data_IF_036382791869
#
_entry.id   IF_036382791869
#
_cell.length_a   1.000
_cell.length_b   1.000
_cell.length_c   1.000
_cell.angle_alpha   90.00
_cell.angle_beta   90.00
_cell.angle_gamma   90.00
#
_symmetry.space_group_name_H-M   'P 1'
#
loop_
_entity.id
_entity.type
_entity.pdbx_description
1 polymer ?
#
# COMPACT_ATOMS: atom_id res chain seq x y z
N UNK A 1 22.30 3.32 3.12
CA UNK A 1 21.28 3.95 2.13
C UNK A 1 20.09 2.88 2.86
N UNK A 2 19.03 3.68 3.13
CA UNK A 2 17.77 2.80 3.91
C UNK A 2 16.95 2.74 2.60
N UNK A 3 16.50 1.23 2.44
CA UNK A 3 15.88 0.31 1.30
C UNK A 3 14.48 1.37 1.20
N UNK A 4 13.99 1.21 -0.28
CA UNK A 4 12.26 1.33 0.14
C UNK A 4 11.90 0.31 -0.70
N UNK A 5 10.92 -0.02 -0.01
CA UNK A 5 9.95 -1.23 -0.72
C UNK A 5 9.15 0.00 -1.45
N UNK A 6 8.28 -0.43 -2.42
CA UNK A 6 7.80 0.75 -2.54
C UNK A 6 6.27 0.45 -3.97
N UNK A 7 5.12 0.37 -3.72
CA UNK A 7 4.22 -0.61 -3.77
C UNK A 7 3.13 1.26 -4.27
N UNK A 8 2.63 0.39 -6.25
CA UNK A 8 2.23 1.61 -7.12
C UNK A 8 0.98 1.02 -6.92
N UNK A 9 -0.06 1.34 -8.25
CA UNK A 9 -1.59 1.55 -7.99
C UNK A 9 -2.13 0.13 -6.92
N UNK A 10 -2.92 -0.11 -6.29
CA UNK A 10 -3.48 -0.72 -5.89
C UNK A 10 -4.86 -1.18 -6.77
N UNK A 11 -5.73 -0.78 -6.59
CA UNK A 11 -6.95 -0.44 -7.58
C UNK A 11 -7.95 -1.54 -6.60
N UNK A 12 -7.98 -2.03 -5.51
CA UNK A 12 -9.06 -2.28 -4.32
C UNK A 12 -9.03 -4.05 -4.29
N UNK A 13 -7.63 -4.46 -5.23
CA UNK A 13 -7.31 -5.94 -5.29
C UNK A 13 -6.26 -6.38 -4.02
N UNK A 14 -6.84 -6.76 -3.17
CA UNK A 14 -6.57 -6.67 -1.61
C UNK A 14 -5.75 -8.17 -1.58
N UNK A 15 -5.90 -9.27 -2.15
CA UNK A 15 -4.78 -10.00 -2.35
C UNK A 15 -3.59 -9.99 -3.04
N UNK A 16 -3.73 -9.45 -3.99
CA UNK A 16 -2.47 -8.59 -4.59
C UNK A 16 -1.71 -7.97 -3.67
N UNK A 17 -2.58 -7.09 -3.22
CA UNK A 17 -1.36 -6.25 -2.23
C UNK A 17 -0.67 -7.51 -1.08
N UNK A 18 -1.69 -8.40 0.05
CA UNK A 18 -0.86 -9.32 0.39
C UNK A 18 0.31 -10.12 0.15
N UNK A 19 -0.09 -10.28 -1.36
CA UNK A 19 1.36 -10.98 -1.82
C UNK A 19 1.62 -10.25 -1.92
N UNK A 20 2.10 -8.78 -2.57
CA UNK A 20 3.07 -8.01 -2.81
C UNK A 20 3.85 -7.90 -1.55
N UNK A 21 2.98 -7.66 -0.23
CA UNK A 21 3.48 -7.20 1.15
C UNK A 21 4.51 -8.75 1.99
N UNK A 22 4.63 -10.12 1.40
CA UNK A 22 5.43 -11.15 1.70
C UNK A 22 6.80 -10.94 1.36
N UNK A 23 7.27 -9.58 0.55
CA UNK A 23 8.78 -9.60 -0.19
C UNK A 23 9.26 -8.63 0.48
N UNK A 24 8.10 -7.70 1.24
CA UNK A 24 8.85 -6.32 1.80
C UNK A 24 9.32 -7.07 3.42
N UNK A 25 10.44 -6.48 3.77
CA UNK A 25 11.12 -6.63 4.79
C UNK A 25 11.24 -5.33 5.58
N UNK A 26 10.78 -5.36 6.45
CA UNK A 26 10.07 -3.75 7.66
C UNK A 26 11.31 -3.55 8.25
N UNK A 27 12.45 -4.89 9.02
CA UNK A 27 13.99 -4.44 9.61
C UNK A 27 15.08 -3.75 9.00
N UNK A 28 14.72 -3.76 7.52
CA UNK A 28 15.36 -3.20 6.47
C UNK A 28 15.00 -2.32 5.54
N UNK A 29 13.70 -2.06 4.75
CA UNK A 29 12.72 -1.22 4.20
C UNK A 29 12.17 -0.57 4.67
N UNK A 30 12.16 0.93 4.17
CA UNK A 30 10.89 1.49 4.97
C UNK A 30 9.91 1.15 3.48
N UNK A 31 8.23 1.24 3.88
CA UNK A 31 7.41 0.72 2.61
C UNK A 31 6.87 2.08 2.36
N UNK A 32 6.64 2.48 1.03
CA UNK A 32 5.66 3.59 0.72
C UNK A 32 5.05 2.87 -0.37
N UNK A 33 3.67 3.73 -0.37
CA UNK A 33 2.83 3.37 -1.25
C UNK A 33 2.10 4.56 -2.54
N UNK A 34 2.60 4.79 -3.26
CA UNK A 34 2.43 5.69 -4.34
C UNK A 34 0.78 6.56 -4.65
N UNK A 35 -0.49 5.63 -3.87
CA UNK A 35 -1.61 6.01 -3.88
C UNK A 35 -2.62 5.33 -4.84
N UNK A 36 -3.51 6.03 -5.39
CA UNK A 36 -4.41 4.58 -6.26
C UNK A 36 -4.84 3.20 -5.19
N UNK A 37 -5.37 3.54 -4.46
CA UNK A 37 -5.65 2.52 -3.49
C UNK A 37 -7.30 1.95 -4.04
N UNK A 38 -7.99 2.94 -4.11
CA UNK A 38 -9.34 2.34 -4.57
C UNK A 38 -9.95 2.09 -6.31
N UNK A 39 -10.90 2.28 -6.52
CA UNK A 39 -11.33 1.71 -7.61
C UNK A 39 -11.29 0.24 -8.25
N UNK A 40 -11.99 -0.14 -9.25
CA UNK A 40 -12.07 -0.93 -10.37
C UNK A 40 -11.79 -2.97 -9.84
N UNK A 41 -11.01 -2.72 -8.56
CA UNK A 41 -11.04 -4.03 -7.63
C UNK A 41 -12.41 -4.24 -6.55
N UNK A 42 -12.57 -5.37 -5.95
CA UNK A 42 -14.10 -5.70 -5.36
C UNK A 42 -13.46 -5.41 -3.64
N UNK A 43 -12.41 -4.70 -3.41
CA UNK A 43 -12.19 -4.99 -1.71
C UNK A 43 -11.47 -3.52 -1.58
N UNK A 44 -11.70 -2.65 -2.05
CA UNK A 44 -11.63 -1.06 -2.33
C UNK A 44 -11.21 -0.63 -0.49
N UNK A 45 -12.41 -0.71 0.09
CA UNK A 45 -12.45 -1.08 1.47
C UNK A 45 -11.20 -1.55 2.19
N UNK A 46 -10.85 -3.20 1.63
CA UNK A 46 -10.21 -4.05 2.93
C UNK A 46 -8.63 -3.61 2.49
N UNK A 47 -8.25 -2.82 1.49
CA UNK A 47 -6.93 -2.34 0.85
C UNK A 47 -6.75 -0.94 1.90
N UNK A 48 -7.87 0.03 1.77
CA UNK A 48 -7.68 1.30 2.16
C UNK A 48 -7.38 1.18 3.89
N UNK A 49 -8.20 -0.20 4.58
CA UNK A 49 -8.18 0.14 5.98
C UNK A 49 -6.85 -0.77 5.77
N UNK A 50 -6.05 -1.64 5.30
CA UNK A 50 -5.23 -2.01 5.60
C UNK A 50 -4.02 -1.18 5.52
N UNK A 51 -3.98 -0.09 4.35
CA UNK A 51 -2.46 0.79 4.10
C UNK A 51 -2.99 1.49 5.08
N UNK A 52 -4.08 2.12 5.89
CA UNK A 52 -3.79 3.31 7.10
C UNK A 52 -3.41 2.30 8.43
N UNK A 53 -3.50 1.48 8.60
CA UNK A 53 -2.43 0.47 9.49
C UNK A 53 -1.75 -0.08 9.18
N UNK A 54 -0.96 0.08 8.06
CA UNK A 54 0.44 0.25 8.02
C UNK A 54 0.98 1.46 7.68
N UNK A 55 0.46 2.48 7.67
CA UNK A 55 0.54 4.06 7.95
C UNK A 55 0.78 4.37 9.75
N UNK A 56 -0.16 3.53 10.14
CA UNK A 56 0.13 3.97 12.09
C UNK A 56 1.11 3.37 12.46
N UNK A 57 1.90 2.01 11.26
CA UNK A 57 2.92 1.21 11.82
C UNK A 57 4.22 1.74 10.95
N UNK A 58 4.26 2.83 10.59
CA UNK A 58 5.63 4.03 9.83
C UNK A 58 5.36 3.43 8.25
N UNK A 59 4.74 3.32 7.56
CA UNK A 59 4.72 3.30 6.47
C UNK A 59 4.06 4.72 5.82
N UNK A 60 4.94 5.19 4.65
CA UNK A 60 4.57 6.38 3.87
C UNK A 60 3.54 5.72 2.75
N UNK A 61 2.20 6.95 2.97
CA UNK A 61 1.32 6.53 1.92
C UNK A 61 1.08 8.03 1.06
N UNK A 62 1.56 7.56 0.02
CA UNK A 62 0.95 9.21 -1.04
C UNK A 62 -0.22 9.25 -1.64
N UNK A 63 -1.05 10.36 -1.92
CA UNK A 63 -2.18 10.58 -2.40
C UNK A 63 -2.28 10.10 -4.00
N UNK A 64 -2.86 9.31 -4.81
CA UNK A 64 -2.82 9.02 -5.55
C UNK A 64 -4.06 10.02 -6.55
N UNK A 65 -4.22 9.86 -7.79
CA UNK A 65 -5.12 10.17 -8.47
C UNK A 65 -6.84 10.39 -8.61
N UNK A 66 -6.73 9.28 -8.28
CA UNK A 66 -7.77 8.92 -7.89
C UNK A 66 -8.71 8.99 -6.99
N UNK A 67 -7.77 9.52 -5.95
CA UNK A 67 -8.22 10.26 -4.11
C UNK A 67 -8.94 11.21 -4.15
N UNK A 68 -10.06 11.64 -4.18
CA UNK A 68 -10.82 13.11 -4.10
C UNK A 68 -10.99 13.29 -2.30
#
# INVERSE_FOLDING_TARGET
MDRAFIIGDIHGNYDELLQLLTHWDPATETLIFLGDYIDRGPDSLQVVRHVMQLVKEGAIALKGNHEE
#
